data_IF_790679690185
#
_entry.id   IF_790679690185
#
_cell.length_a   1.000
_cell.length_b   1.000
_cell.length_c   1.000
_cell.angle_alpha   90.00
_cell.angle_beta   90.00
_cell.angle_gamma   90.00
#
_symmetry.space_group_name_H-M   'P 1'
#
loop_
_entity.id
_entity.type
_entity.pdbx_description
1 polymer ?
#
# COMPACT_ATOMS: atom_id res chain seq x y z
N UNK A 1 -13.59 -10.29 45.20
CA UNK A 1 -12.65 -10.06 43.47
C UNK A 1 -12.77 -9.65 42.48
N UNK A 2 -13.75 -8.77 42.83
CA UNK A 2 -14.04 -7.74 40.93
C UNK A 2 -13.76 -6.93 40.36
N UNK A 3 -12.93 -6.45 41.60
CA UNK A 3 -12.59 -5.09 41.51
C UNK A 3 -10.87 -5.11 40.81
N UNK A 4 -10.35 -6.92 40.99
CA UNK A 4 -8.99 -7.28 40.41
C UNK A 4 -9.15 -7.58 38.60
N UNK A 5 -10.34 -7.63 38.90
CA UNK A 5 -10.92 -8.16 37.77
C UNK A 5 -10.98 -7.50 36.42
N UNK A 6 -11.87 -6.68 36.54
CA UNK A 6 -12.20 -5.57 36.19
C UNK A 6 -10.72 -4.92 35.59
N UNK A 7 -9.96 -4.46 36.33
CA UNK A 7 -8.63 -4.04 36.37
C UNK A 7 -7.85 -4.37 35.36
N UNK A 8 -7.82 -5.86 35.29
CA UNK A 8 -7.00 -6.79 34.67
C UNK A 8 -7.89 -6.35 33.36
N UNK A 9 -8.90 -6.69 33.21
CA UNK A 9 -9.77 -6.51 31.56
C UNK A 9 -9.20 -5.33 31.06
N UNK A 10 -9.28 -3.84 31.83
CA UNK A 10 -9.11 -3.06 31.05
C UNK A 10 -7.40 -2.60 30.77
N UNK A 11 -6.50 -3.22 31.48
CA UNK A 11 -5.23 -3.01 31.37
C UNK A 11 -5.14 -4.15 29.61
N UNK A 12 -6.04 -5.41 29.78
CA UNK A 12 -5.85 -6.19 28.92
C UNK A 12 -6.60 -5.53 27.55
N UNK A 13 -7.03 -4.98 27.45
CA UNK A 13 -7.72 -3.72 26.83
C UNK A 13 -6.82 -2.87 25.77
N UNK A 14 -6.07 -2.01 26.92
CA UNK A 14 -5.20 -1.53 26.20
C UNK A 14 -3.93 -2.05 25.59
N UNK A 15 -3.77 -3.15 26.09
CA UNK A 15 -2.62 -4.32 25.24
C UNK A 15 -2.98 -4.55 23.86
N UNK A 16 -4.65 -4.74 23.48
CA UNK A 16 -4.79 -4.82 22.32
C UNK A 16 -4.90 -3.36 21.37
N UNK A 17 -4.90 -2.71 21.59
CA UNK A 17 -4.50 -1.33 21.14
C UNK A 17 -3.20 -1.25 19.83
N UNK A 18 -2.08 -1.44 20.74
CA UNK A 18 -1.12 -1.40 19.66
C UNK A 18 -0.11 -2.15 18.57
N UNK A 19 -1.23 -2.78 17.52
CA UNK A 19 -0.92 -3.61 16.48
C UNK A 19 -1.61 -2.93 15.57
N UNK A 20 -2.09 -2.23 15.05
CA UNK A 20 -2.20 -1.68 13.91
C UNK A 20 -1.84 -1.53 12.94
N UNK A 21 -0.66 -2.72 12.43
CA UNK A 21 -0.42 -2.76 10.89
C UNK A 21 -1.33 -2.96 10.33
N UNK A 22 -1.51 -1.66 9.09
CA UNK A 22 -2.40 -1.73 8.26
C UNK A 22 -2.44 -2.74 7.17
N UNK A 23 -3.42 -4.02 7.47
CA UNK A 23 -3.02 -5.77 6.97
C UNK A 23 -3.70 -5.39 5.28
N UNK A 24 -4.07 -3.87 5.19
CA UNK A 24 -4.74 -3.54 3.57
C UNK A 24 -4.03 -2.58 2.31
N UNK A 25 -3.77 -3.08 1.24
CA UNK A 25 -3.55 -1.29 0.57
C UNK A 25 -4.82 -0.83 0.50
N UNK A 26 -4.78 0.06 0.75
CA UNK A 26 -5.94 0.99 0.70
C UNK A 26 -6.16 1.22 -1.01
N UNK A 27 -7.58 1.17 -1.59
CA UNK A 27 -7.87 1.48 -2.96
C UNK A 27 -8.16 2.85 -2.83
N UNK A 28 -8.05 3.86 -2.15
CA UNK A 28 -7.97 5.49 -2.04
C UNK A 28 -6.78 5.71 -2.21
N UNK A 29 -5.50 4.61 -2.23
CA UNK A 29 -3.79 4.67 -2.22
C UNK A 29 -3.44 4.76 -3.91
N UNK A 30 -4.23 3.62 -4.42
CA UNK A 30 -4.19 3.22 -5.57
C UNK A 30 -4.57 4.01 -6.66
N UNK A 31 -6.27 4.86 -6.14
CA UNK A 31 -7.02 5.77 -7.16
C UNK A 31 -6.26 7.22 -7.27
N UNK A 32 -5.58 7.18 -6.35
CA UNK A 32 -4.47 8.41 -6.79
C UNK A 32 -4.12 8.93 -8.10
N UNK A 33 -3.73 7.89 -9.02
CA UNK A 33 -3.05 8.14 -9.80
C UNK A 33 -4.15 8.65 -11.25
N UNK A 34 -5.32 8.22 -10.93
CA UNK A 34 -6.17 8.53 -12.18
C UNK A 34 -6.82 9.75 -12.40
N UNK A 35 -6.29 10.89 -11.31
CA UNK A 35 -6.72 12.18 -11.60
C UNK A 35 -5.74 12.75 -12.17
N UNK A 36 -6.10 13.39 -13.52
CA UNK A 36 -4.74 14.16 -14.02
C UNK A 36 -5.19 15.53 -13.32
N UNK A 37 -4.69 16.31 -12.05
CA UNK A 37 -4.53 17.28 -11.48
C UNK A 37 -3.30 18.20 -11.96
N UNK A 38 -3.85 19.14 -12.74
CA UNK A 38 -2.79 20.41 -12.94
C UNK A 38 -2.68 21.34 -11.80
N UNK A 39 -1.87 21.67 -11.50
CA UNK A 39 -1.51 22.92 -10.03
C UNK A 39 -1.32 22.16 -8.96
N UNK A 40 -0.06 23.28 -8.96
CA UNK A 40 0.71 23.75 -7.87
C UNK A 40 1.62 22.66 -6.78
N UNK A 41 3.14 22.61 -7.41
CA UNK A 41 3.96 21.99 -6.75
C UNK A 41 4.30 22.68 -4.73
N UNK A 42 3.18 22.23 -4.07
CA UNK A 42 3.63 23.09 -2.64
C UNK A 42 4.93 22.26 -1.62
N UNK A 43 5.85 22.73 -1.98
CA UNK A 43 7.13 22.66 -1.21
C UNK A 43 6.54 22.56 0.41
N UNK A 44 5.81 21.98 0.67
CA UNK A 44 6.10 21.72 2.11
C UNK A 44 6.83 20.85 2.22
N UNK A 45 7.65 20.92 3.89
CA UNK A 45 8.93 19.52 3.71
C UNK A 45 8.08 18.17 3.46
N UNK A 46 8.32 17.46 2.54
CA UNK A 46 8.00 16.39 2.09
C UNK A 46 8.40 15.43 3.16
N UNK A 47 7.43 14.54 4.31
CA UNK A 47 7.38 13.71 4.72
C UNK A 47 8.00 12.74 3.69
N UNK A 48 9.75 12.73 3.91
CA UNK A 48 10.14 11.69 3.34
C UNK A 48 9.87 10.57 2.69
N UNK A 49 9.15 9.99 1.49
CA UNK A 49 8.94 8.55 1.04
C UNK A 49 10.00 7.76 0.68
N UNK A 50 11.20 7.38 1.94
CA UNK A 50 12.52 7.02 1.55
C UNK A 50 12.33 5.14 1.49
N UNK A 51 11.19 4.45 2.03
CA UNK A 51 10.67 3.54 1.53
C UNK A 51 10.64 3.18 0.38
N UNK A 52 9.69 4.16 -0.19
CA UNK A 52 9.35 3.96 -1.81
C UNK A 52 10.59 4.34 -2.50
N UNK A 53 11.24 5.30 -2.17
CA UNK A 53 13.01 5.27 -3.33
C UNK A 53 14.00 4.57 -3.45
N UNK A 54 13.48 3.29 -2.46
CA UNK A 54 14.33 2.01 -1.77
C UNK A 54 13.79 0.65 -2.45
N UNK A 55 13.10 0.92 -3.08
CA UNK A 55 12.01 -0.39 -3.68
C UNK A 55 12.49 -1.21 -4.89
N UNK A 56 12.74 -2.39 -4.49
CA UNK A 56 13.30 -2.55 -6.01
C UNK A 56 12.10 -3.16 -6.92
N UNK A 57 11.35 -2.11 -7.81
CA UNK A 57 10.69 -2.38 -9.06
C UNK A 57 10.96 -3.55 -9.72
N UNK A 58 11.96 -4.11 -9.83
CA UNK A 58 12.21 -5.42 -10.48
C UNK A 58 10.82 -6.20 -10.31
N UNK A 59 10.60 -6.65 -9.28
CA UNK A 59 9.93 -7.48 -8.55
C UNK A 59 8.22 -7.55 -9.41
N UNK A 60 8.12 -5.96 -9.54
CA UNK A 60 6.78 -5.77 -10.16
C UNK A 60 7.25 -5.85 -11.75
N UNK A 61 8.38 -5.60 -12.24
CA UNK A 61 8.23 -5.09 -13.48
C UNK A 61 8.51 -6.62 -14.26
N UNK A 62 9.24 -7.73 -13.89
CA UNK A 62 9.67 -8.47 -14.49
C UNK A 62 8.85 -9.53 -14.97
N UNK A 63 7.58 -9.73 -14.11
CA UNK A 63 6.47 -10.18 -14.04
C UNK A 63 5.21 -9.88 -14.63
N UNK A 64 5.04 -8.61 -13.79
CA UNK A 64 3.48 -7.68 -14.65
C UNK A 64 4.01 -7.09 -16.04
N UNK A 65 3.72 -7.65 -17.30
CA UNK A 65 4.53 -7.68 -18.75
C UNK A 65 2.77 -7.49 -19.10
N UNK A 66 2.82 -6.31 -20.47
CA UNK A 66 1.91 -6.16 -21.28
C UNK A 66 2.46 -7.24 -22.66
N UNK A 67 1.36 -7.38 -23.73
CA UNK A 67 0.26 -6.83 -23.33
C UNK A 67 -1.10 -7.04 -22.86
N UNK A 68 -0.52 -9.11 -22.29
CA UNK A 68 -1.58 -9.22 -21.39
C UNK A 68 -1.21 -9.01 -19.85
N UNK A 69 -2.03 -8.25 -19.26
CA UNK A 69 -1.82 -8.04 -17.77
C UNK A 69 -3.17 -9.18 -16.86
N UNK A 70 -2.90 -9.79 -16.11
CA UNK A 70 -3.26 -10.56 -15.23
C UNK A 70 -2.98 -10.48 -13.89
N UNK A 71 -4.07 -10.48 -13.06
CA UNK A 71 -4.17 -10.29 -11.49
C UNK A 71 -2.90 -10.97 -11.17
N UNK A 72 -2.92 -11.92 -11.28
CA UNK A 72 -1.35 -13.11 -10.80
C UNK A 72 -0.21 -12.67 -10.85
N UNK A 73 -0.36 -11.85 -11.92
CA UNK A 73 0.87 -11.87 -12.24
C UNK A 73 1.59 -10.37 -12.21
N UNK A 74 0.65 -9.56 -11.85
CA UNK A 74 0.81 -8.01 -11.21
C UNK A 74 0.42 -7.51 -9.81
N UNK A 75 -1.15 -8.38 -9.38
CA UNK A 75 -1.32 -8.22 -8.11
C UNK A 75 -0.17 -8.70 -6.90
N UNK A 76 0.18 -9.91 -7.26
CA UNK A 76 1.00 -10.71 -6.22
C UNK A 76 2.37 -10.21 -6.12
N UNK A 77 3.01 -9.53 -6.88
CA UNK A 77 4.04 -8.53 -7.02
C UNK A 77 3.99 -7.25 -6.25
N UNK A 78 2.84 -6.82 -6.61
CA UNK A 78 2.46 -5.56 -6.49
C UNK A 78 2.60 -5.59 -4.63
N UNK A 79 1.71 -6.47 -4.15
CA UNK A 79 1.54 -6.80 -2.90
C UNK A 79 2.69 -7.41 -2.57
N UNK A 80 3.92 -8.00 -2.89
CA UNK A 80 4.95 -8.09 -1.99
C UNK A 80 5.81 -6.85 -1.96
N UNK A 81 5.55 -6.15 -2.70
CA UNK A 81 6.56 -4.48 -2.62
C UNK A 81 5.66 -3.77 -1.36
N UNK A 82 4.23 -3.35 -1.49
CA UNK A 82 3.69 -2.52 -1.06
C UNK A 82 3.02 -2.68 0.36
N UNK A 83 2.89 -3.69 0.64
CA UNK A 83 2.58 -4.87 1.97
C UNK A 83 3.64 -4.81 3.25
N UNK A 84 5.23 -4.38 2.84
CA UNK A 84 5.81 -4.26 4.03
C UNK A 84 5.88 -2.68 4.34
N UNK A 85 5.40 -1.71 3.72
CA UNK A 85 5.40 -0.49 3.73
C UNK A 85 3.95 0.16 3.87
N UNK A 86 3.04 -0.60 3.89
CA UNK A 86 1.87 -0.56 3.93
C UNK A 86 1.11 0.81 4.36
N UNK A 87 1.91 1.18 5.81
CA UNK A 87 1.67 2.30 6.95
C UNK A 87 1.47 3.57 5.93
N UNK A 88 2.76 3.56 5.57
CA UNK A 88 3.82 4.79 5.04
C UNK A 88 2.72 5.09 3.37
N UNK A 89 2.37 3.60 2.59
CA UNK A 89 1.69 3.85 1.52
C UNK A 89 0.46 4.25 1.72
N UNK A 90 -0.36 3.89 2.94
CA UNK A 90 -1.56 3.85 2.57
C UNK A 90 -1.77 5.54 3.40
N UNK A 91 -0.69 6.26 4.04
CA UNK A 91 -0.62 7.60 4.53
C UNK A 91 -1.04 8.18 2.91
N UNK A 92 -2.20 8.68 3.12
CA UNK A 92 -2.75 9.77 2.29
C UNK A 92 -2.21 11.28 2.35
N UNK A 93 -1.60 11.48 3.49
CA UNK A 93 -1.15 13.03 3.65
C UNK A 93 0.12 13.15 3.60
N UNK A 94 0.80 12.16 2.55
CA UNK A 94 2.10 12.06 2.51
C UNK A 94 2.44 11.97 0.42
N UNK A 95 2.85 12.20 -0.43
CA UNK A 95 3.47 11.96 -1.52
C UNK A 95 3.73 10.24 -1.67
N UNK A 96 3.50 9.67 -1.05
CA UNK A 96 4.26 7.88 -0.84
C UNK A 96 3.84 7.05 -1.71
N UNK A 97 2.41 7.36 -2.29
CA UNK A 97 1.56 6.48 -3.37
C UNK A 97 1.74 6.95 -4.91
N UNK A 98 1.84 8.26 -5.17
CA UNK A 98 1.56 9.38 -6.02
C UNK A 98 3.60 8.74 -6.55
N UNK A 99 4.69 8.78 -5.62
CA UNK A 99 5.69 8.62 -6.31
C UNK A 99 5.86 7.77 -6.73
N UNK A 100 5.15 6.24 -5.57
CA UNK A 100 5.42 4.91 -5.92
C UNK A 100 4.65 4.76 -7.42
N UNK A 101 3.44 5.43 -7.68
CA UNK A 101 3.12 4.98 -9.23
C UNK A 101 3.82 5.58 -10.16
N UNK A 102 4.65 7.12 -10.02
CA UNK A 102 5.37 7.57 -10.78
C UNK A 102 6.53 6.83 -11.54
N UNK A 103 7.22 6.01 -9.96
CA UNK A 103 7.98 5.40 -10.57
C UNK A 103 7.90 4.06 -11.17
N UNK A 104 6.95 3.06 -10.68
CA UNK A 104 6.51 1.77 -11.20
C UNK A 104 5.90 2.33 -12.69
N UNK A 105 5.40 3.52 -12.80
CA UNK A 105 4.90 3.79 -14.33
C UNK A 105 5.98 3.93 -15.63
N UNK A 106 7.02 4.87 -15.11
CA UNK A 106 8.22 5.09 -15.43
C UNK A 106 8.85 3.66 -15.89
N UNK A 107 9.29 3.06 -15.39
CA UNK A 107 9.95 1.85 -15.06
C UNK A 107 9.93 0.47 -16.10
N UNK A 108 8.12 0.55 -15.26
CA UNK A 108 7.43 -0.56 -15.97
C UNK A 108 6.94 0.15 -17.57
N UNK A 109 6.32 0.93 -17.53
CA UNK A 109 5.68 1.26 -18.77
C UNK A 109 4.37 1.02 -18.44
N UNK A 110 3.85 1.07 -17.44
CA UNK A 110 2.35 0.76 -17.16
C UNK A 110 1.64 1.44 -17.42
N UNK A 111 0.07 1.32 -18.00
CA UNK A 111 -0.69 2.16 -18.41
C UNK A 111 -1.49 2.62 -16.86
N UNK A 112 -1.64 4.06 -16.96
CA UNK A 112 -2.55 4.92 -15.76
C UNK A 112 -3.55 4.13 -15.67
N UNK A 113 -3.51 3.60 -14.48
CA UNK A 113 -4.74 3.49 -13.56
C UNK A 113 -5.07 1.61 -13.89
N UNK A 114 -3.55 1.31 -14.23
CA UNK A 114 -3.91 -0.11 -14.42
C UNK A 114 -4.16 -1.47 -12.78
N UNK A 115 -3.60 -1.19 -12.11
CA UNK A 115 -3.36 -1.85 -10.63
C UNK A 115 -4.73 -1.19 -10.03
N UNK A 116 -5.51 -0.07 -10.17
CA UNK A 116 -6.87 0.41 -9.87
C UNK A 116 -7.77 -0.11 -10.46
N UNK A 117 -8.04 -0.99 -11.75
CA UNK A 117 -8.80 -1.80 -11.91
C UNK A 117 -8.82 -3.06 -12.03
N UNK A 118 -6.82 -3.71 -11.81
CA UNK A 118 -6.76 -4.46 -11.82
C UNK A 118 -6.33 -5.57 -10.47
N UNK A 119 -6.40 -4.76 -9.78
CA UNK A 119 -5.89 -5.41 -8.42
C UNK A 119 -6.89 -4.57 -6.89
N UNK A 120 -8.15 -5.36 -7.54
CA UNK A 120 -9.13 -4.79 -6.50
C UNK A 120 -9.76 -6.49 -5.58
N UNK A 121 -9.12 -6.45 -4.91
CA UNK A 121 -9.98 -7.59 -3.41
C UNK A 121 -11.12 -7.60 -3.10
N UNK A 122 -11.50 -6.17 -2.55
CA UNK A 122 -12.53 -5.93 -1.32
C UNK A 122 -13.06 -4.37 -1.44
N UNK A 123 -13.69 -3.83 -0.15
CA UNK A 123 -13.87 -2.44 0.02
C UNK A 123 -12.34 -1.72 0.72
N UNK A 124 -12.07 -2.51 1.32
CA UNK A 124 -10.79 -2.39 2.00
C UNK A 124 -9.47 -1.99 1.16
N UNK A 125 -9.40 -2.45 0.44
CA UNK A 125 -8.67 -3.12 -1.18
C UNK A 125 -7.74 -4.23 -1.01
N UNK A 126 -6.18 -4.15 -1.07
CA UNK A 126 -5.66 -5.82 -1.21
C UNK A 126 -5.34 -6.18 0.61
N UNK A 127 -5.61 -7.28 0.65
CA UNK A 127 -5.05 -7.90 1.79
C UNK A 127 -3.73 -8.25 1.64
N UNK A 128 -3.14 -7.90 2.43
CA UNK A 128 -1.58 -8.19 3.11
C UNK A 128 -1.17 -9.18 3.96
N UNK A 129 -2.58 -10.04 4.58
CA UNK A 129 -2.39 -11.23 5.27
C UNK A 129 -1.77 -12.01 4.30
N UNK A 130 -2.51 -12.65 3.13
CA UNK A 130 -1.84 -13.48 2.42
C UNK A 130 -0.60 -13.72 2.13
N UNK A 131 0.47 -12.52 2.16
CA UNK A 131 1.84 -12.18 1.94
C UNK A 131 2.73 -12.91 3.01
N UNK A 132 1.87 -12.49 4.06
CA UNK A 132 2.93 -12.96 5.46
C UNK A 132 3.10 -14.54 5.45
N UNK A 133 1.79 -15.23 4.94
CA UNK A 133 2.14 -17.02 5.11
C UNK A 133 3.25 -17.27 3.81
N UNK A 134 4.40 -16.90 3.29
CA UNK A 134 4.84 -17.28 1.75
C UNK A 134 6.47 -17.19 2.11
N UNK A 135 6.73 -16.82 3.55
CA UNK A 135 8.11 -16.64 4.42
C UNK A 135 8.06 -17.77 5.23
#
# INVERSE_FOLDING_TARGET
>A
MDSQRSLLMLFLSFLMLGLVSSYHISNKALELHESVVGRSLRQQPQKTCKAVENLNYSVLTSQCKGPNYTVQRCCVPLKQLLCPISDQFNDLSTPCADMFFGNANYLGRFPLGLFSRLCVEGKEGLDCSKILGLI
#
